data_IF_746858353611
#
_entry.id   IF_746858353611
#
_cell.length_a   1.000
_cell.length_b   1.000
_cell.length_c   1.000
_cell.angle_alpha   90.00
_cell.angle_beta   90.00
_cell.angle_gamma   90.00
#
_symmetry.space_group_name_H-M   'P 1'
#
loop_
_entity.id
_entity.type
_entity.pdbx_description
1 polymer ?
#
# COMPACT_ATOMS: atom_id res chain seq x y z
N UNK A 1 46.46 -26.01 100.32
CA UNK A 1 45.43 -25.85 99.79
C UNK A 1 45.58 -24.06 98.93
N UNK A 2 47.15 -23.78 99.06
CA UNK A 2 47.24 -22.45 97.85
C UNK A 2 47.05 -23.13 96.51
N UNK A 3 47.62 -24.11 96.27
CA UNK A 3 47.45 -24.92 94.72
C UNK A 3 45.84 -25.03 94.27
N UNK A 4 45.18 -25.60 95.10
CA UNK A 4 43.64 -25.71 94.13
C UNK A 4 43.13 -24.40 93.97
N UNK A 5 43.40 -23.36 94.84
CA UNK A 5 42.93 -22.34 94.07
C UNK A 5 43.45 -21.24 93.02
N UNK A 6 44.93 -21.79 92.87
CA UNK A 6 45.44 -20.85 91.45
C UNK A 6 45.24 -21.83 90.55
N UNK A 7 44.73 -23.21 90.58
CA UNK A 7 44.23 -23.94 89.71
C UNK A 7 43.25 -23.71 89.10
N UNK A 8 41.78 -23.46 89.80
CA UNK A 8 41.12 -22.87 89.57
C UNK A 8 40.75 -21.22 88.70
N UNK A 9 41.71 -20.07 89.53
CA UNK A 9 42.44 -19.15 89.06
C UNK A 9 42.43 -19.12 87.05
N UNK A 10 43.36 -20.30 87.12
CA UNK A 10 44.26 -20.53 85.59
C UNK A 10 42.78 -21.07 84.89
N UNK A 11 42.23 -21.86 85.16
CA UNK A 11 41.12 -22.60 84.20
C UNK A 11 39.63 -21.47 84.29
N UNK A 12 39.98 -20.20 85.01
CA UNK A 12 38.90 -18.89 84.90
C UNK A 12 39.38 -18.30 84.11
N UNK A 13 40.94 -17.57 83.99
CA UNK A 13 41.62 -17.01 82.90
C UNK A 13 41.16 -17.56 81.53
N UNK A 14 41.41 -18.93 81.44
CA UNK A 14 41.52 -19.40 79.75
C UNK A 14 40.16 -19.79 79.57
N UNK A 15 38.67 -19.72 80.41
CA UNK A 15 37.73 -19.78 80.21
C UNK A 15 37.08 -18.11 79.12
N UNK A 16 37.88 -17.00 80.08
CA UNK A 16 37.69 -15.72 80.15
C UNK A 16 37.89 -15.18 78.51
N UNK A 17 39.45 -15.72 78.85
CA UNK A 17 40.19 -15.87 76.83
C UNK A 17 39.40 -16.19 76.08
N UNK A 18 38.83 -17.17 76.01
CA UNK A 18 37.96 -18.11 74.91
C UNK A 18 36.64 -17.43 75.04
N UNK A 19 36.43 -16.77 75.84
CA UNK A 19 35.07 -15.90 75.70
C UNK A 19 35.47 -14.46 75.10
N UNK A 20 36.36 -14.04 75.13
CA UNK A 20 36.93 -12.96 74.45
C UNK A 20 37.33 -12.85 73.14
N UNK A 21 37.91 -13.92 72.90
CA UNK A 21 38.62 -14.59 71.28
C UNK A 21 36.99 -14.89 70.92
N UNK A 22 35.61 -15.69 71.18
CA UNK A 22 34.56 -15.55 70.11
C UNK A 22 33.45 -14.34 70.50
N UNK A 23 33.64 -13.75 71.49
CA UNK A 23 33.17 -12.43 71.58
C UNK A 23 34.27 -11.43 70.25
N UNK A 24 35.37 -11.27 70.23
CA UNK A 24 36.21 -10.53 69.27
C UNK A 24 36.00 -11.35 67.62
N UNK A 25 35.36 -12.74 67.70
CA UNK A 25 34.88 -13.35 66.35
C UNK A 25 33.66 -12.54 65.85
N UNK A 26 32.74 -12.38 66.94
CA UNK A 26 31.40 -11.96 66.56
C UNK A 26 32.04 -10.65 66.03
N UNK A 27 32.37 -9.63 66.57
CA UNK A 27 32.51 -8.45 66.38
C UNK A 27 32.87 -8.41 64.55
N UNK A 28 34.11 -8.98 64.32
CA UNK A 28 34.67 -9.01 63.31
C UNK A 28 33.29 -9.81 62.22
N UNK A 29 32.74 -10.76 62.59
CA UNK A 29 31.49 -10.90 61.72
C UNK A 29 30.20 -10.03 61.73
N UNK A 30 30.27 -9.32 62.90
CA UNK A 30 29.18 -8.30 62.34
C UNK A 30 29.55 -7.05 61.88
N UNK A 31 31.13 -6.76 62.05
CA UNK A 31 31.77 -5.56 61.13
C UNK A 31 31.98 -6.19 59.53
N UNK A 32 31.66 -7.08 59.16
CA UNK A 32 31.97 -7.41 58.08
C UNK A 32 30.54 -7.85 57.77
N UNK A 33 29.52 -8.16 57.76
CA UNK A 33 27.94 -8.07 57.52
C UNK A 33 27.83 -6.85 57.58
N UNK A 34 27.77 -6.04 58.63
CA UNK A 34 27.75 -4.58 58.45
C UNK A 34 27.77 -3.48 56.99
N UNK A 35 29.82 -3.78 56.71
CA UNK A 35 30.01 -3.19 55.61
C UNK A 35 29.49 -4.38 54.06
N UNK A 36 28.73 -5.27 54.31
CA UNK A 36 27.97 -5.69 53.10
C UNK A 36 26.86 -5.04 52.93
N UNK A 37 26.22 -4.77 54.25
CA UNK A 37 24.97 -3.97 54.30
C UNK A 37 24.96 -2.86 53.66
N UNK A 38 26.10 -2.08 53.99
CA UNK A 38 26.69 -0.39 53.65
C UNK A 38 26.35 -0.89 51.73
N UNK A 39 27.30 -1.55 51.55
CA UNK A 39 27.99 -1.59 50.19
C UNK A 39 26.39 -2.10 48.89
N UNK A 40 25.33 -2.67 49.71
CA UNK A 40 24.15 -3.47 49.46
C UNK A 40 23.34 -2.04 48.74
N UNK A 41 23.21 -1.76 50.10
CA UNK A 41 22.57 0.17 50.08
C UNK A 41 22.94 0.92 49.57
N UNK A 42 24.41 1.13 48.84
CA UNK A 42 25.09 2.48 48.23
C UNK A 42 24.67 1.82 46.58
N UNK A 43 24.74 0.63 46.43
CA UNK A 43 24.06 -0.32 45.07
C UNK A 43 23.20 -0.19 45.10
N UNK A 44 21.77 -0.25 45.69
CA UNK A 44 20.48 0.02 45.92
C UNK A 44 20.46 1.49 45.51
N UNK A 45 21.18 3.09 46.09
CA UNK A 45 20.71 4.09 45.71
C UNK A 45 20.96 4.62 44.70
N UNK A 46 22.13 3.95 44.01
CA UNK A 46 22.45 4.28 42.63
C UNK A 46 21.58 3.13 41.08
N UNK A 47 20.95 2.45 41.49
CA UNK A 47 19.96 1.73 40.55
C UNK A 47 18.99 2.61 40.91
N UNK A 48 18.48 3.05 42.37
CA UNK A 48 16.98 4.25 42.28
C UNK A 48 17.25 5.09 41.52
N UNK A 49 18.27 5.94 41.86
CA UNK A 49 19.23 7.24 40.69
C UNK A 49 18.82 7.01 39.09
N UNK A 50 19.35 6.09 38.46
CA UNK A 50 19.53 5.42 37.37
C UNK A 50 17.98 4.82 36.66
N UNK A 51 17.27 4.66 37.65
CA UNK A 51 15.43 4.23 37.61
C UNK A 51 14.80 5.65 37.38
N UNK A 52 15.48 6.37 38.05
CA UNK A 52 14.24 7.97 38.50
C UNK A 52 14.56 8.69 36.68
N UNK A 53 15.58 8.55 36.49
CA UNK A 53 16.56 9.35 35.63
C UNK A 53 15.76 8.85 34.06
N UNK A 54 16.25 7.28 33.91
CA UNK A 54 15.57 6.74 33.20
C UNK A 54 13.25 6.76 32.87
N UNK A 55 12.87 6.99 33.91
CA UNK A 55 11.56 7.70 34.29
C UNK A 55 11.50 8.58 33.69
N UNK A 56 12.03 9.66 34.05
CA UNK A 56 11.74 10.84 33.56
C UNK A 56 12.24 11.29 32.30
N UNK A 57 13.09 10.63 31.38
CA UNK A 57 13.55 10.70 30.16
C UNK A 57 12.38 9.87 29.42
N UNK A 58 11.75 8.81 29.78
CA UNK A 58 10.36 8.39 29.00
C UNK A 58 8.99 9.41 28.89
N UNK A 59 9.46 9.82 30.16
CA UNK A 59 8.17 11.16 30.59
C UNK A 59 7.90 12.10 29.37
N UNK A 60 9.16 12.82 29.52
CA UNK A 60 9.64 13.45 28.11
C UNK A 60 9.31 12.76 26.84
N UNK A 61 9.82 11.70 26.60
CA UNK A 61 9.82 10.98 25.17
C UNK A 61 8.74 11.08 25.03
N UNK A 62 7.49 11.04 25.96
CA UNK A 62 6.11 10.52 26.10
C UNK A 62 5.27 11.65 25.69
N UNK A 63 5.72 12.90 26.22
CA UNK A 63 4.71 13.83 26.02
C UNK A 63 5.14 14.96 24.94
N UNK A 64 6.55 14.65 24.19
CA UNK A 64 7.15 14.88 22.87
C UNK A 64 6.18 13.98 21.62
N UNK A 65 5.83 12.27 22.01
CA UNK A 65 5.08 12.07 20.98
C UNK A 65 3.56 12.27 21.36
N UNK A 66 2.77 12.90 22.38
CA UNK A 66 1.79 13.38 22.75
C UNK A 66 1.25 14.66 21.70
N UNK A 67 2.65 15.38 21.92
CA UNK A 67 2.50 16.64 20.86
C UNK A 67 2.50 16.38 19.06
N UNK A 68 3.60 15.50 19.13
CA UNK A 68 3.34 14.83 17.79
C UNK A 68 2.20 14.71 16.98
N UNK A 69 1.31 13.85 18.07
CA UNK A 69 0.28 12.96 17.42
C UNK A 69 -0.38 14.32 17.23
N UNK A 70 -0.91 15.46 18.20
CA UNK A 70 -1.96 16.36 18.61
C UNK A 70 -1.86 17.39 17.64
N UNK A 71 -0.50 17.35 17.00
CA UNK A 71 -0.43 18.31 15.76
C UNK A 71 -0.45 17.99 14.15
N UNK A 72 -0.27 16.07 14.12
CA UNK A 72 -0.77 15.46 13.24
C UNK A 72 -2.30 15.20 13.04
N UNK A 73 -2.77 15.58 13.97
CA UNK A 73 -4.43 15.14 14.26
C UNK A 73 -4.94 16.56 13.55
N UNK A 74 -4.67 17.95 14.28
CA UNK A 74 -4.61 18.79 13.36
C UNK A 74 -4.21 19.09 12.40
N UNK A 75 -3.35 18.64 11.44
CA UNK A 75 -2.74 18.67 10.24
C UNK A 75 -4.26 17.81 9.12
N UNK A 76 -4.43 16.60 9.48
CA UNK A 76 -5.65 15.86 9.15
C UNK A 76 -6.72 16.10 8.92
N UNK A 77 -7.20 17.41 10.30
CA UNK A 77 -8.07 17.58 10.08
C UNK A 77 -8.52 18.59 9.34
N UNK A 78 -7.36 19.64 9.47
CA UNK A 78 -7.45 20.85 8.04
C UNK A 78 -7.51 20.04 6.75
N UNK A 79 -6.75 19.32 6.42
CA UNK A 79 -6.80 18.78 5.23
C UNK A 79 -8.23 17.99 4.54
N UNK A 80 -8.90 17.66 5.83
CA UNK A 80 -10.78 16.94 5.86
C UNK A 80 -11.08 18.06 5.53
N UNK A 81 -11.07 19.03 5.95
CA UNK A 81 -11.88 20.27 5.76
C UNK A 81 -11.64 21.16 4.51
N UNK A 82 -10.17 21.12 4.06
CA UNK A 82 -10.22 21.57 2.68
C UNK A 82 -10.95 20.40 1.49
N UNK A 83 -10.32 19.67 1.91
CA UNK A 83 -10.97 18.82 1.06
C UNK A 83 -12.70 18.35 0.68
N UNK A 84 -13.26 18.67 1.83
CA UNK A 84 -15.22 18.89 1.85
C UNK A 84 -15.58 20.13 1.48
N UNK A 85 -14.60 20.64 1.34
CA UNK A 85 -14.73 22.34 1.36
C UNK A 85 -14.56 22.31 -0.71
N UNK A 86 -13.55 21.60 -1.23
CA UNK A 86 -13.20 21.35 -2.67
C UNK A 86 -14.64 20.49 -3.30
N UNK A 87 -14.83 18.78 -2.68
CA UNK A 87 -15.88 18.33 -3.03
C UNK A 87 -17.42 18.90 -3.19
N UNK A 88 -17.48 20.10 -2.15
CA UNK A 88 -19.05 20.80 -1.97
C UNK A 88 -18.97 22.41 -3.43
N UNK A 89 -17.76 22.68 -3.81
CA UNK A 89 -17.10 23.28 -4.72
C UNK A 89 -17.76 22.83 -5.95
N UNK A 90 -17.08 21.67 -5.78
CA UNK A 90 -17.50 20.45 -7.52
C UNK A 90 -18.43 19.59 -7.36
N UNK A 91 -19.43 19.83 -6.86
CA UNK A 91 -20.79 19.52 -6.36
C UNK A 91 -21.46 20.71 -7.01
N UNK A 92 -21.83 21.52 -6.72
CA UNK A 92 -22.43 22.57 -6.88
C UNK A 92 -22.39 22.95 -8.58
N UNK A 93 -20.89 23.00 -8.75
CA UNK A 93 -20.45 23.03 -10.10
C UNK A 93 -20.73 22.52 -11.13
N UNK A 94 -21.07 21.22 -10.59
CA UNK A 94 -21.92 19.58 -11.12
C UNK A 94 -23.15 20.03 -11.65
N UNK A 95 -24.02 20.22 -10.51
CA UNK A 95 -25.42 20.84 -10.32
C UNK A 95 -25.73 22.31 -11.45
N UNK A 96 -24.67 23.38 -11.98
CA UNK A 96 -24.88 24.20 -12.33
C UNK A 96 -24.54 23.67 -14.07
N UNK A 97 -23.52 23.06 -14.05
CA UNK A 97 -23.24 22.09 -15.81
C UNK A 97 -24.38 21.39 -16.10
N UNK A 98 -25.00 20.97 -15.06
CA UNK A 98 -25.98 19.83 -15.35
C UNK A 98 -27.26 21.01 -15.98
N UNK A 99 -27.14 21.53 -15.21
CA UNK A 99 -28.42 22.22 -15.52
C UNK A 99 -28.23 22.81 -17.36
N UNK A 100 -27.03 23.89 -17.25
CA UNK A 100 -26.71 24.02 -18.73
C UNK A 100 -26.82 22.92 -19.85
N UNK A 101 -26.27 21.88 -19.65
CA UNK A 101 -26.62 20.58 -20.23
C UNK A 101 -28.11 20.69 -20.90
N UNK A 102 -28.75 20.40 -19.75
CA UNK A 102 -29.86 20.02 -20.05
C UNK A 102 -31.05 21.46 -20.89
N UNK A 103 -30.56 22.50 -20.63
CA UNK A 103 -31.13 23.82 -21.36
C UNK A 103 -30.48 23.63 -22.71
N UNK A 104 -29.13 23.32 -23.63
CA UNK A 104 -28.31 22.87 -24.56
C UNK A 104 -28.93 21.53 -24.93
N UNK A 105 -29.73 20.77 -24.23
CA UNK A 105 -30.24 19.31 -25.04
C UNK A 105 -31.38 19.82 -25.70
N UNK A 106 -32.24 20.46 -24.75
CA UNK A 106 -33.79 20.85 -25.47
C UNK A 106 -33.27 21.99 -26.63
N UNK A 107 -32.30 23.54 -26.90
CA UNK A 107 -31.90 23.72 -27.78
C UNK A 107 -31.82 22.87 -28.99
N UNK A 108 -30.93 21.48 -28.77
CA UNK A 108 -30.47 20.79 -30.16
C UNK A 108 -31.55 19.87 -30.52
N UNK A 109 -32.55 19.78 -29.51
CA UNK A 109 -33.99 19.18 -30.09
C UNK A 109 -34.79 20.34 -30.71
N UNK A 110 -34.81 21.43 -30.21
CA UNK A 110 -35.26 22.67 -31.36
C UNK A 110 -35.18 22.08 -32.82
N UNK A 111 -33.46 22.27 -32.73
CA UNK A 111 -33.11 22.49 -34.31
C UNK A 111 -32.87 21.23 -34.64
N UNK A 112 -32.86 19.70 -34.16
CA UNK A 112 -33.28 18.63 -35.24
C UNK A 112 -34.80 19.00 -35.69
N UNK A 113 -36.01 19.18 -34.77
CA UNK A 113 -37.13 19.53 -35.59
C UNK A 113 -37.14 19.93 -36.42
N UNK A 114 -36.55 21.34 -36.36
CA UNK A 114 -36.21 22.48 -37.55
C UNK A 114 -35.55 21.76 -38.81
N UNK A 115 -34.67 20.74 -38.86
CA UNK A 115 -34.02 20.67 -39.63
C UNK A 115 -34.89 19.17 -40.68
N UNK A 116 -35.42 18.50 -39.48
CA UNK A 116 -36.62 17.60 -40.03
C UNK A 116 -37.46 18.24 -41.01
N UNK A 117 -38.30 19.15 -40.18
CA UNK A 117 -39.14 20.03 -41.11
C UNK A 117 -38.67 20.97 -42.25
N UNK A 118 -37.44 20.93 -42.63
CA UNK A 118 -37.53 21.53 -43.49
C UNK A 118 -36.99 20.31 -44.42
N UNK A 119 -36.41 19.39 -44.24
CA UNK A 119 -36.16 18.24 -44.83
C UNK A 119 -37.17 17.43 -45.32
N UNK A 120 -38.08 17.65 -44.69
CA UNK A 120 -39.90 17.29 -45.21
C UNK A 120 -40.41 18.14 -46.69
N UNK A 121 -39.98 19.41 -45.94
CA UNK A 121 -40.81 20.36 -47.48
C UNK A 121 -39.71 20.17 -48.80
N UNK A 122 -38.52 20.18 -48.45
CA UNK A 122 -37.18 19.89 -49.58
C UNK A 122 -37.95 18.96 -50.24
N UNK A 123 -38.32 17.91 -49.69
CA UNK A 123 -38.73 16.36 -50.21
C UNK A 123 -40.21 16.44 -51.30
N UNK A 124 -41.07 17.59 -50.67
CA UNK A 124 -42.08 17.73 -50.85
C UNK A 124 -41.81 18.66 -52.34
N UNK A 125 -41.13 19.73 -52.24
CA UNK A 125 -40.75 20.42 -52.88
C UNK A 125 -40.22 20.00 -54.70
N UNK A 126 -39.70 18.80 -54.02
CA UNK A 126 -38.93 17.73 -54.85
C UNK A 126 -40.02 17.27 -55.79
N UNK A 127 -40.97 16.54 -55.25
CA UNK A 127 -42.19 16.15 -55.67
C UNK A 127 -42.53 17.04 -56.62
N UNK A 128 -42.84 17.80 -56.25
CA UNK A 128 -43.94 19.35 -57.15
C UNK A 128 -42.99 19.52 -58.02
N UNK A 129 -41.92 19.56 -58.30
CA UNK A 129 -40.86 20.19 -58.85
C UNK A 129 -40.69 18.84 -60.28
N UNK A 130 -41.71 18.48 -61.18
CA UNK A 130 -41.37 16.84 -61.74
C UNK A 130 -40.03 17.13 -62.51
N UNK A 131 -39.00 17.10 -62.14
CA UNK A 131 -38.15 16.86 -62.15
C UNK A 131 -37.76 15.11 -62.43
N UNK A 132 -37.86 14.92 -63.78
CA UNK A 132 -37.38 13.31 -63.97
C UNK A 132 -36.05 12.36 -63.39
N UNK A 133 -36.73 11.80 -61.88
CA UNK A 133 -36.07 11.00 -61.67
C UNK A 133 -35.03 10.10 -62.30
N UNK A 134 -33.81 10.77 -62.41
CA UNK A 134 -32.47 10.10 -63.35
C UNK A 134 -32.34 8.55 -62.27
N UNK A 135 -33.36 7.74 -62.75
CA UNK A 135 -32.88 6.38 -62.80
C UNK A 135 -31.46 5.74 -63.12
N UNK A 136 -31.35 5.37 -61.67
CA UNK A 136 -29.97 4.61 -61.69
C UNK A 136 -30.01 3.24 -62.34
N UNK A 137 -29.54 3.04 -63.61
CA UNK A 137 -29.86 1.80 -64.30
C UNK A 137 -29.11 0.46 -63.08
N UNK A 138 -29.74 -0.21 -62.61
CA UNK A 138 -29.24 -1.54 -62.86
C UNK A 138 -28.20 -1.96 -61.44
N UNK A 139 -29.22 -2.33 -60.15
CA UNK A 139 -29.20 -4.07 -60.03
C UNK A 139 -29.44 -4.20 -58.68
N UNK A 140 -30.95 -4.90 -58.59
CA UNK A 140 -31.42 -5.18 -57.44
C UNK A 140 -31.00 -6.39 -56.71
N UNK A 141 -30.96 -6.45 -55.50
CA UNK A 141 -31.26 -7.64 -54.97
C UNK A 141 -29.78 -8.24 -54.69
N UNK A 142 -29.40 -8.38 -53.77
CA UNK A 142 -29.03 -9.14 -52.58
C UNK A 142 -28.77 -8.46 -51.24
N UNK A 143 -30.25 -8.82 -50.79
CA UNK A 143 -30.38 -8.29 -49.34
C UNK A 143 -30.37 -9.24 -47.86
N UNK A 144 -28.95 -9.63 -47.86
CA UNK A 144 -29.13 -10.39 -46.79
C UNK A 144 -28.79 -9.73 -45.45
N UNK A 145 -29.90 -9.67 -44.68
CA UNK A 145 -30.05 -8.65 -43.40
C UNK A 145 -29.42 -9.56 -42.54
N UNK A 146 -28.40 -9.29 -42.16
CA UNK A 146 -28.09 -9.44 -40.70
C UNK A 146 -27.49 -8.47 -40.07
N UNK A 147 -28.30 -7.60 -39.63
CA UNK A 147 -27.69 -6.36 -38.47
C UNK A 147 -26.52 -7.04 -37.59
N UNK A 148 -25.32 -6.97 -38.41
CA UNK A 148 -24.69 -6.62 -37.12
C UNK A 148 -24.07 -5.35 -36.58
N UNK A 149 -25.20 -4.70 -36.04
CA UNK A 149 -24.90 -3.76 -35.60
C UNK A 149 -23.83 -4.30 -34.01
N UNK A 150 -22.51 -4.32 -34.30
CA UNK A 150 -21.84 -4.69 -32.98
C UNK A 150 -21.45 -3.20 -32.88
N UNK A 151 -22.27 -2.76 -31.63
CA UNK A 151 -21.93 -1.76 -30.87
C UNK A 151 -20.78 -2.98 -30.15
N UNK A 152 -19.43 -1.82 -29.99
CA UNK A 152 -18.00 -2.36 -30.04
C UNK A 152 -18.51 -1.28 -28.37
N UNK A 153 -19.14 -1.49 -27.50
CA UNK A 153 -18.80 -1.16 -26.59
C UNK A 153 -17.89 -1.35 -25.81
N UNK A 154 -16.90 -0.99 -25.82
CA UNK A 154 -16.13 -0.92 -24.49
C UNK A 154 -16.42 -0.73 -23.65
N UNK A 155 -16.90 -2.27 -23.38
CA UNK A 155 -16.79 -1.83 -21.76
C UNK A 155 -16.02 -1.98 -21.09
N UNK A 156 -15.82 -1.10 -20.12
CA UNK A 156 -14.98 -0.25 -19.82
C UNK A 156 -14.88 -1.42 -18.52
N UNK A 157 -13.67 -3.07 -18.91
CA UNK A 157 -13.28 -3.76 -17.87
C UNK A 157 -12.64 -2.93 -16.49
N UNK A 158 -13.50 -2.79 -15.63
CA UNK A 158 -13.00 -3.02 -14.59
C UNK A 158 -11.60 -2.49 -13.99
N UNK A 159 -10.71 -1.07 -14.28
CA UNK A 159 -9.94 -0.63 -13.51
C UNK A 159 -8.77 -1.54 -12.83
N UNK A 160 -8.70 -2.64 -13.40
CA UNK A 160 -8.08 -3.92 -12.70
C UNK A 160 -5.96 -3.91 -13.09
N UNK A 161 -6.00 -3.54 -14.30
CA UNK A 161 -4.55 -3.47 -14.56
C UNK A 161 -3.70 -2.32 -14.93
N UNK A 162 -3.20 -1.45 -14.07
CA UNK A 162 -2.71 -0.37 -14.21
C UNK A 162 -1.42 -0.60 -13.72
N UNK A 163 -0.51 -0.36 -14.52
CA UNK A 163 1.32 -0.18 -14.13
C UNK A 163 1.54 1.18 -14.20
N UNK A 164 2.60 1.40 -13.11
CA UNK A 164 2.94 2.84 -13.64
C UNK A 164 3.96 2.68 -14.52
N UNK A 165 4.02 4.15 -15.33
CA UNK A 165 5.03 3.67 -16.72
C UNK A 165 6.19 3.70 -16.94
N UNK A 166 7.11 3.89 -15.45
CA UNK A 166 8.36 3.13 -15.44
C UNK A 166 8.40 1.97 -15.21
N UNK A 167 7.58 0.96 -15.26
CA UNK A 167 7.17 -0.89 -14.57
C UNK A 167 7.95 -1.25 -15.95
N UNK A 168 9.17 -2.01 -15.35
CA UNK A 168 9.75 -2.74 -16.61
C UNK A 168 9.02 -4.14 -16.30
N UNK A 169 8.35 -4.87 -17.77
CA UNK A 169 8.27 -5.81 -17.83
C UNK A 169 8.72 -6.58 -18.54
N UNK A 170 9.21 -7.98 -18.86
CA UNK A 170 10.20 -9.03 -19.56
C UNK A 170 8.86 -9.26 -20.71
N UNK A 171 9.31 -8.95 -21.74
CA UNK A 171 8.40 -8.78 -23.31
C UNK A 171 9.36 -10.52 -24.24
N UNK A 172 8.81 -10.96 -24.62
CA UNK A 172 9.37 -11.84 -26.18
C UNK A 172 9.54 -10.77 -27.06
N UNK A 173 10.57 -10.76 -27.72
CA UNK A 173 10.90 -10.32 -28.87
C UNK A 173 11.74 -11.45 -29.75
N UNK A 174 10.87 -11.73 -30.64
CA UNK A 174 11.03 -13.37 -31.83
C UNK A 174 11.48 -14.46 -30.61
N UNK A 175 12.83 -14.86 -30.62
CA UNK A 175 13.11 -15.92 -29.26
C UNK A 175 13.97 -15.10 -28.44
N UNK A 176 14.16 -14.24 -28.32
CA UNK A 176 14.46 -13.40 -27.05
C UNK A 176 13.45 -13.20 -25.95
N UNK A 177 13.90 -12.81 -24.87
CA UNK A 177 13.38 -11.65 -24.06
C UNK A 177 13.90 -10.71 -23.49
N UNK A 178 13.64 -9.47 -23.71
CA UNK A 178 13.93 -7.73 -23.36
C UNK A 178 13.06 -7.51 -21.99
N UNK A 179 13.51 -6.44 -21.37
CA UNK A 179 12.71 -5.13 -20.67
C UNK A 179 12.39 -4.14 -21.28
N UNK A 180 11.12 -4.45 -21.29
CA UNK A 180 10.47 -3.17 -21.66
C UNK A 180 9.48 -2.26 -20.63
N UNK A 181 9.76 -0.90 -20.49
CA UNK A 181 8.89 -0.06 -20.00
C UNK A 181 7.03 -0.43 -20.36
N UNK A 182 5.93 -0.36 -18.85
CA UNK A 182 4.78 -0.46 -19.42
C UNK A 182 4.05 0.52 -20.39
N UNK A 183 4.83 1.68 -20.52
CA UNK A 183 4.51 3.35 -21.09
C UNK A 183 4.74 2.48 -22.41
N UNK A 184 5.79 1.39 -23.12
CA UNK A 184 6.37 1.34 -24.08
C UNK A 184 5.95 0.03 -24.87
N UNK A 185 4.99 -0.54 -23.73
CA UNK A 185 4.09 -1.53 -24.42
C UNK A 185 3.06 -1.03 -25.48
N UNK A 186 3.47 -2.30 -27.02
CA UNK A 186 2.55 -1.79 -27.89
C UNK A 186 1.00 -3.28 -27.91
N UNK A 187 0.17 -2.85 -28.17
CA UNK A 187 -0.92 -3.80 -28.69
C UNK A 187 -0.25 -5.08 -29.48
N UNK A 188 -0.88 -6.04 -29.37
CA UNK A 188 -0.24 -7.68 -29.80
C UNK A 188 1.38 -8.16 -28.89
N UNK A 189 2.20 -7.02 -28.54
CA UNK A 189 3.08 -7.36 -27.47
C UNK A 189 3.12 -8.63 -26.60
N UNK A 190 3.79 -9.89 -25.99
CA UNK A 190 3.82 -11.31 -25.84
C UNK A 190 4.95 -10.86 -24.31
N UNK A 191 4.26 -10.95 -22.87
CA UNK A 191 4.61 -10.67 -22.20
C UNK A 191 4.53 -11.57 -21.41
N UNK A 192 6.14 -12.01 -20.28
CA UNK A 192 5.51 -13.35 -19.59
C UNK A 192 5.11 -12.93 -18.05
N UNK A 193 4.58 -13.93 -17.29
CA UNK A 193 3.64 -13.66 -16.30
C UNK A 193 4.35 -14.27 -15.23
N UNK A 194 3.79 -14.30 -14.14
CA UNK A 194 4.03 -14.39 -12.40
C UNK A 194 4.55 -15.63 -12.49
N UNK A 195 4.17 -16.83 -13.60
CA UNK A 195 4.82 -18.48 -13.27
C UNK A 195 5.97 -19.05 -14.14
N UNK A 196 7.07 -17.93 -14.67
CA UNK A 196 7.67 -17.68 -15.71
C UNK A 196 7.58 -18.63 -17.18
N UNK A 197 6.13 -19.13 -17.14
CA UNK A 197 5.82 -20.11 -18.52
C UNK A 197 4.78 -19.66 -19.17
N UNK A 198 3.86 -18.94 -18.54
CA UNK A 198 2.72 -18.51 -19.70
C UNK A 198 3.67 -17.19 -20.49
N UNK A 199 2.71 -17.20 -21.51
CA UNK A 199 3.00 -15.81 -22.19
C UNK A 199 1.59 -15.16 -22.31
N UNK A 200 1.81 -13.75 -22.30
CA UNK A 200 0.76 -12.96 -21.96
C UNK A 200 0.49 -11.78 -22.48
N UNK A 201 -0.87 -12.10 -24.00
CA UNK A 201 -1.08 -10.93 -25.04
C UNK A 201 -1.02 -9.58 -24.88
N UNK A 202 -0.63 -8.36 -24.62
CA UNK A 202 -1.27 -7.39 -24.77
C UNK A 202 -2.55 -6.43 -26.04
N UNK A 203 -3.84 -6.64 -25.15
CA UNK A 203 -4.99 -6.56 -26.07
C UNK A 203 -4.89 -4.94 -26.52
N UNK A 204 -4.70 -4.41 -26.03
CA UNK A 204 -4.83 -2.88 -26.30
C UNK A 204 -2.95 -2.07 -25.41
N UNK A 205 -3.20 -0.71 -26.75
CA UNK A 205 -1.95 0.20 -26.31
C UNK A 205 -1.99 0.62 -25.21
N UNK A 206 -0.72 0.83 -24.35
CA UNK A 206 -1.34 1.56 -22.89
C UNK A 206 -1.87 2.85 -23.17
N UNK A 207 -2.60 3.48 -22.56
CA UNK A 207 -3.49 4.97 -22.68
C UNK A 207 -2.68 5.31 -21.16
N UNK A 208 -2.00 6.25 -20.91
CA UNK A 208 -1.51 7.04 -20.05
C UNK A 208 -2.91 8.26 -19.51
N UNK A 209 -2.76 7.65 -17.93
CA UNK A 209 -4.01 7.81 -17.24
C UNK A 209 -3.50 8.24 -15.57
N UNK A 210 -3.99 9.44 -15.28
CA UNK A 210 -3.14 10.35 -14.02
C UNK A 210 -4.38 9.40 -12.97
N UNK A 211 -3.48 9.45 -12.05
CA UNK A 211 -3.81 8.54 -10.84
C UNK A 211 -3.46 9.30 -9.47
N UNK A 212 -4.47 9.65 -8.60
CA UNK A 212 -4.03 10.45 -7.15
C UNK A 212 -3.23 9.93 -6.45
N UNK A 213 -3.12 8.60 -6.67
CA UNK A 213 -2.58 7.98 -5.08
C UNK A 213 -1.57 6.83 -5.81
N UNK A 214 -0.74 6.55 -5.04
CA UNK A 214 0.73 5.26 -4.94
C UNK A 214 0.77 4.64 -3.68
N UNK A 215 0.55 3.70 -3.78
CA UNK A 215 1.02 2.60 -2.32
C UNK A 215 2.96 2.28 -2.99
N UNK A 216 3.73 2.38 -2.19
CA UNK A 216 5.09 2.14 -2.53
C UNK A 216 5.68 0.58 -1.11
N UNK A 217 5.28 -0.33 -1.94
CA UNK A 217 5.67 -1.66 -0.87
C UNK A 217 7.08 -1.88 -1.27
N UNK A 218 8.04 -1.90 -0.17
CA UNK A 218 9.09 -2.28 0.22
C UNK A 218 9.63 -3.77 1.06
N UNK A 219 10.35 -4.42 0.30
CA UNK A 219 11.26 -5.39 0.58
C UNK A 219 12.73 -4.77 1.13
N UNK A 220 13.25 -6.27 1.40
CA UNK A 220 14.70 -5.70 2.09
C UNK A 220 15.58 -5.35 1.01
N UNK A 221 15.06 -5.54 0.07
CA UNK A 221 16.38 -5.16 -1.37
C UNK A 221 15.39 -4.59 -2.72
N UNK A 222 14.26 -3.65 -2.11
CA UNK A 222 13.46 -3.51 -3.42
C UNK A 222 12.19 -2.65 -3.12
N UNK A 223 11.61 -2.08 -4.38
CA UNK A 223 10.48 -1.10 -3.90
C UNK A 223 9.74 -1.44 -5.36
N UNK A 224 8.19 -1.03 -5.14
CA UNK A 224 7.63 -1.30 -6.21
C UNK A 224 6.36 -0.24 -5.99
N UNK A 225 6.25 -0.06 -6.74
CA UNK A 225 4.99 1.58 -6.64
C UNK A 225 3.64 0.94 -7.75
N UNK A 226 2.60 0.79 -7.06
CA UNK A 226 1.58 0.64 -7.68
C UNK A 226 -0.11 1.24 -7.16
N UNK A 227 -0.74 0.91 -8.32
CA UNK A 227 -2.27 1.44 -7.47
C UNK A 227 -2.79 1.14 -6.53
N UNK A 228 -3.80 1.71 -5.61
CA UNK A 228 -4.06 1.06 -4.59
C UNK A 228 -5.10 -0.12 -4.78
N UNK A 229 -5.31 -0.08 -5.98
CA UNK A 229 -6.39 -1.28 -6.14
C UNK A 229 -6.03 -2.16 -7.37
N UNK A 230 -4.78 -2.04 -7.16
CA UNK A 230 -3.75 -3.27 -8.28
C UNK A 230 -3.70 -4.82 -7.46
N UNK A 231 -4.22 -5.44 -8.10
CA UNK A 231 -4.33 -7.05 -7.50
C UNK A 231 -3.10 -7.27 -7.28
N UNK A 232 -1.93 -8.16 -6.44
CA UNK A 232 -1.04 -8.57 -5.96
C UNK A 232 -1.09 -10.03 -5.69
N UNK A 233 -0.30 -11.18 -5.45
CA UNK A 233 0.19 -12.16 -5.16
C UNK A 233 0.69 -12.21 -3.88
N UNK A 234 -0.44 -12.31 -2.78
CA UNK A 234 0.04 -12.87 -1.49
C UNK A 234 0.53 -14.19 -0.86
N UNK A 235 0.82 -14.43 0.23
CA UNK A 235 0.29 -15.86 0.83
C UNK A 235 -0.26 -15.75 1.47
N UNK A 236 -1.44 -16.78 1.67
CA UNK A 236 -2.69 -16.92 2.43
C UNK A 236 -2.45 -17.20 3.61
N UNK A 237 -1.57 -17.40 4.10
CA UNK A 237 -1.47 -17.52 5.40
C UNK A 237 0.16 -17.92 5.72
N UNK A 238 0.29 -17.63 6.99
CA UNK A 238 1.77 -18.28 7.49
C UNK A 238 3.17 -17.64 6.75
N UNK A 239 4.03 -17.78 6.71
CA UNK A 239 5.40 -18.26 6.76
C UNK A 239 5.71 -18.78 5.46
N UNK A 240 5.61 -18.40 4.08
CA UNK A 240 5.76 -19.50 2.96
C UNK A 240 7.04 -20.26 2.41
N UNK A 241 7.94 -19.93 3.57
CA UNK A 241 9.23 -20.69 3.87
C UNK A 241 9.09 -22.30 4.64
N UNK A 242 7.79 -22.63 5.41
CA UNK A 242 6.95 -24.20 5.98
C UNK A 242 6.76 -24.44 4.27
N UNK A 243 7.38 -25.55 4.34
CA UNK A 243 7.26 -26.49 3.21
C UNK A 243 5.75 -26.77 2.95
N UNK A 244 4.13 -26.67 4.00
CA UNK A 244 3.55 -26.83 3.54
C UNK A 244 2.38 -25.21 3.28
N UNK A 245 2.99 -24.76 3.30
CA UNK A 245 1.96 -23.22 2.52
C UNK A 245 2.47 -23.12 1.57
N UNK A 246 3.33 -23.33 0.93
CA UNK A 246 3.87 -22.81 -0.67
C UNK A 246 2.97 -23.01 -1.39
N UNK A 247 2.02 -23.32 -1.55
CA UNK A 247 1.10 -23.76 -2.73
C UNK A 247 -0.44 -22.89 -2.71
N UNK A 248 -0.77 -22.12 -1.92
CA UNK A 248 -1.72 -21.14 -1.87
C UNK A 248 -1.35 -19.57 -1.73
N UNK A 249 -0.81 -18.87 -3.16
CA UNK A 249 -0.84 -17.50 -3.23
C UNK A 249 -2.30 -17.42 -3.37
N UNK A 250 -2.55 -16.19 -2.82
CA UNK A 250 -4.48 -15.24 -2.97
C UNK A 250 -3.61 -14.34 -3.52
N UNK A 251 -5.00 -14.09 -4.58
CA UNK A 251 -5.09 -12.12 -5.00
C UNK A 251 -5.44 -11.71 -3.68
N UNK A 252 -4.65 -9.99 -3.68
CA UNK A 252 -4.95 -9.38 -2.68
C UNK A 252 -4.85 -8.09 -3.42
N UNK A 253 -5.47 -6.90 -2.38
CA UNK A 253 -5.29 -5.34 -2.87
C UNK A 253 -4.04 -5.04 -2.55
N UNK A 254 -2.83 -4.13 -3.54
CA UNK A 254 -1.95 -3.40 -2.58
C UNK A 254 -2.66 -2.43 -1.67
N UNK A 255 -3.82 -1.77 -1.33
CA UNK A 255 -3.96 -1.10 -0.03
C UNK A 255 -4.18 -1.66 0.80
N UNK A 256 -4.46 -3.45 0.60
CA UNK A 256 -4.74 -4.01 1.98
C UNK A 256 -3.39 -4.78 2.64
N UNK A 257 -2.30 -4.38 2.12
CA UNK A 257 -1.03 -4.83 2.46
C UNK A 257 -0.10 -4.04 3.41
N UNK A 258 0.75 -4.93 4.55
CA UNK A 258 0.59 -4.13 5.74
C UNK A 258 2.54 -4.69 6.13
N UNK A 259 2.95 -3.95 6.44
CA UNK A 259 4.75 -4.55 6.90
C UNK A 259 4.54 -5.74 7.39
N UNK A 260 5.18 -6.61 7.41
CA UNK A 260 5.12 -7.87 7.53
C UNK A 260 4.10 -8.92 6.45
N UNK A 261 3.36 -8.39 5.66
CA UNK A 261 3.30 -9.48 4.84
C UNK A 261 4.00 -9.95 3.96
N UNK A 262 3.77 -10.86 3.09
CA UNK A 262 4.46 -11.43 1.85
C UNK A 262 3.73 -11.31 0.80
N UNK A 263 4.92 -10.94 -0.38
CA UNK A 263 4.50 -10.72 -1.62
C UNK A 263 5.18 -11.48 -2.91
N UNK A 264 4.88 -11.57 -3.27
CA UNK A 264 5.30 -12.53 -4.27
C UNK A 264 5.94 -11.56 -5.89
N UNK A 265 7.28 -11.83 -5.81
CA UNK A 265 8.28 -10.99 -6.38
C UNK A 265 9.20 -12.09 -7.28
N UNK A 266 9.39 -11.95 -8.52
CA UNK A 266 10.25 -12.77 -9.77
C UNK A 266 10.23 -14.41 -8.95
N UNK A 267 8.59 -14.74 -9.18
CA UNK A 267 8.88 -15.89 -8.42
C UNK A 267 8.83 -16.28 -7.28
N UNK A 268 9.59 -15.40 -6.11
CA UNK A 268 9.85 -15.66 -4.87
C UNK A 268 9.37 -15.05 -4.10
N UNK A 269 8.70 -15.82 -2.95
CA UNK A 269 7.79 -14.62 -2.04
C UNK A 269 8.82 -13.87 -1.17
N UNK A 270 8.96 -12.42 -0.74
CA UNK A 270 9.63 -11.68 -0.09
C UNK A 270 8.71 -10.88 0.75
N UNK A 271 9.53 -10.69 1.43
CA UNK A 271 8.30 -10.53 3.03
C UNK A 271 8.55 -8.33 2.81
N UNK A 272 7.52 -7.95 3.08
CA UNK A 272 7.13 -6.75 3.37
C UNK A 272 7.85 -5.94 4.61
N UNK A 273 9.03 -5.08 4.34
CA UNK A 273 9.50 -4.20 5.09
C UNK A 273 8.40 -2.96 5.45
N UNK A 274 8.08 -2.38 4.82
CA UNK A 274 7.36 -1.01 4.67
C UNK A 274 6.44 -0.84 3.14
N UNK A 275 5.40 -0.28 3.98
CA UNK A 275 4.36 -0.30 2.86
C UNK A 275 4.03 1.47 2.96
N UNK A 276 4.10 2.62 1.89
CA UNK A 276 3.63 4.01 2.02
C UNK A 276 2.94 4.31 1.27
N UNK A 277 1.88 5.20 1.29
CA UNK A 277 0.79 5.84 0.24
C UNK A 277 1.48 7.23 0.06
N UNK A 278 1.83 7.56 -1.32
CA UNK A 278 2.31 8.75 -1.49
C UNK A 278 1.15 9.34 -2.51
N UNK A 279 0.89 10.78 -1.90
CA UNK A 279 -0.25 11.71 -3.07
C UNK A 279 1.46 12.41 -3.86
N UNK A 280 0.36 11.66 -5.13
CA UNK A 280 1.57 12.61 -6.64
C UNK A 280 1.60 14.20 -6.54
N UNK A 281 2.62 14.40 -6.29
CA UNK A 281 2.73 15.99 -6.17
C UNK A 281 3.60 15.91 -7.87
N UNK A 282 4.01 14.67 -8.32
CA UNK A 282 4.17 15.00 -9.75
C UNK A 282 3.29 14.03 -10.52
N UNK A 283 3.25 14.79 -11.94
CA UNK A 283 2.32 13.81 -13.04
C UNK A 283 2.97 12.29 -13.12
N UNK A 284 2.38 11.54 -12.41
CA UNK A 284 2.80 9.88 -12.60
C UNK A 284 1.71 9.67 -14.07
N UNK A 285 2.44 9.58 -15.06
CA UNK A 285 1.73 8.36 -16.02
C UNK A 285 1.35 7.09 -16.05
N UNK A 286 0.16 5.99 -15.42
CA UNK A 286 0.21 5.04 -15.48
C UNK A 286 -0.39 4.28 -16.75
N UNK A 287 0.01 3.45 -17.39
CA UNK A 287 -0.11 2.71 -18.60
C UNK A 287 -1.23 1.58 -18.19
N UNK A 288 -2.72 1.78 -19.03
CA UNK A 288 -3.34 0.78 -18.76
C UNK A 288 -3.09 -0.29 -19.68
N UNK A 289 -2.66 -2.18 -19.28
CA UNK A 289 -2.16 -2.21 -20.16
C UNK A 289 -3.64 -3.97 -20.08
N UNK A 290 -3.99 -3.73 -21.29
CA UNK A 290 -5.52 -5.27 -21.11
C UNK A 290 -4.59 -6.72 -21.25
N UNK A 291 -4.95 -7.45 -20.23
CA UNK A 291 -3.45 -8.63 -20.56
C UNK A 291 -5.15 -9.48 -19.65
N UNK A 292 -5.29 -10.61 -20.82
CA UNK A 292 -5.95 -11.57 -20.46
C UNK A 292 -5.23 -12.66 -19.01
N UNK A 293 -5.19 -12.37 -17.58
CA UNK A 293 -5.08 -13.01 -16.25
C UNK A 293 -4.84 -11.94 -15.43
N UNK A 294 -5.16 -11.98 -14.07
CA UNK A 294 -4.42 -10.47 -13.42
C UNK A 294 -3.24 -10.91 -12.43
N UNK A 295 -2.77 -11.68 -12.77
CA UNK A 295 -0.97 -12.23 -12.36
C UNK A 295 0.24 -11.88 -12.61
N UNK A 296 0.35 -10.56 -12.45
CA UNK A 296 1.90 -10.04 -12.91
C UNK A 296 2.73 -9.24 -11.71
N UNK A 297 3.64 -9.84 -11.31
CA UNK A 297 4.85 -9.47 -10.99
C UNK A 297 6.23 -9.95 -11.28
N UNK A 298 6.78 -9.78 -12.22
CA UNK A 298 8.30 -9.73 -12.19
C UNK A 298 8.71 -8.08 -12.82
N UNK A 299 10.01 -8.00 -11.50
CA UNK A 299 10.71 -7.05 -12.04
C UNK A 299 12.12 -7.69 -12.05
N UNK A 300 13.68 -6.49 -12.33
CA UNK A 300 14.22 -6.19 -11.98
C UNK A 300 14.92 -5.22 -10.65
#
# INVERSE_FOLDING_TARGET
MANATEDRLKERVRRLEFKLADAESWNDKMSEAMQKLLQTQAGLEQSVESLETQCAALRHQTSAAESCKDQLERWLEKQRMAQESTIEQLRAENVKLQRENATLAEQAQLQQQRADRLHEENDQLRGQAGYPEMVPDGLAADCDACSDVSSWVCVPSSDRNVFAAGTMLKAKVGQAFEYLQAKDLQKGAQILASDDQSLLEVLDTPEAQRSVELIELWTEDRMLRVAGQQLLLSAAAGDPLQEEAASTAQACLAETLHPGDWIKVNGRFSRLTRVEVRALEEVSWMSRAFVKLPFFLMWS
#
